data_IF_217010878615
#
_entry.id   IF_217010878615
#
_cell.length_a   1.000
_cell.length_b   1.000
_cell.length_c   1.000
_cell.angle_alpha   90.00
_cell.angle_beta   90.00
_cell.angle_gamma   90.00
#
_symmetry.space_group_name_H-M   'P 1'
#
loop_
_entity.id
_entity.type
_entity.pdbx_description
1 polymer ?
#
# COMPACT_ATOMS: atom_id res chain seq x y z
N UNK A 1 10.74 -6.02 -18.22
CA UNK A 1 10.39 -7.03 -16.68
C UNK A 1 10.49 -5.95 -15.55
N UNK A 2 11.14 -4.76 -15.69
CA UNK A 2 11.09 -4.27 -14.28
C UNK A 2 9.95 -3.42 -13.52
N UNK A 3 8.85 -3.35 -14.62
CA UNK A 3 8.07 -2.52 -13.76
C UNK A 3 7.15 -3.60 -13.03
N UNK A 4 6.44 -5.22 -13.25
CA UNK A 4 6.26 -6.36 -12.66
C UNK A 4 6.56 -6.52 -10.78
N UNK A 5 7.64 -6.41 -10.79
CA UNK A 5 8.78 -6.20 -9.53
C UNK A 5 8.28 -4.95 -8.30
N UNK A 6 7.76 -4.07 -8.50
CA UNK A 6 7.45 -2.77 -8.30
C UNK A 6 6.11 -2.88 -7.76
N UNK A 7 5.28 -3.94 -8.92
CA UNK A 7 3.58 -3.90 -8.16
C UNK A 7 3.38 -4.33 -7.40
N UNK A 8 4.21 -5.76 -7.37
CA UNK A 8 4.52 -6.76 -5.98
C UNK A 8 4.51 -6.33 -5.09
N UNK A 9 5.42 -5.57 -5.44
CA UNK A 9 5.93 -5.23 -3.33
C UNK A 9 4.90 -4.08 -3.10
N UNK A 10 4.40 -3.43 -3.47
CA UNK A 10 3.29 -2.70 -3.18
C UNK A 10 2.07 -3.64 -2.42
N UNK A 11 1.43 -4.39 -3.20
CA UNK A 11 0.76 -5.78 -2.66
C UNK A 11 1.02 -6.60 -1.33
N UNK A 12 2.80 -6.64 -1.64
CA UNK A 12 3.04 -7.71 -0.44
C UNK A 12 3.37 -6.40 0.58
N UNK A 13 3.47 -5.23 1.02
CA UNK A 13 3.35 -4.35 2.05
C UNK A 13 2.02 -4.03 2.48
N UNK A 14 1.10 -4.09 1.53
CA UNK A 14 -0.15 -4.17 1.86
C UNK A 14 -0.95 -5.32 2.37
N UNK A 15 -0.35 -6.55 2.15
CA UNK A 15 -0.63 -7.72 2.21
C UNK A 15 -0.19 -7.85 4.10
N UNK A 16 1.12 -7.96 4.73
CA UNK A 16 2.01 -7.89 5.25
C UNK A 16 1.16 -6.58 6.42
N UNK A 17 1.02 -5.21 6.02
CA UNK A 17 0.23 -4.45 6.71
C UNK A 17 -0.97 -4.79 7.38
N UNK A 18 -1.91 -5.31 6.49
CA UNK A 18 -3.20 -5.96 7.12
C UNK A 18 -3.46 -7.45 7.46
N UNK A 19 -2.40 -8.30 6.88
CA UNK A 19 -1.94 -9.33 8.16
C UNK A 19 -2.08 -9.17 9.10
N UNK A 20 -0.65 -8.33 9.85
CA UNK A 20 -0.30 -8.08 11.12
C UNK A 20 -1.76 -7.58 11.87
N UNK A 21 -2.31 -6.86 11.10
CA UNK A 21 -3.51 -6.41 11.98
C UNK A 21 -4.52 -7.44 12.14
N UNK A 22 -4.77 -8.09 11.08
CA UNK A 22 -5.68 -9.38 11.28
C UNK A 22 -4.96 -10.26 12.36
N UNK A 23 -4.07 -10.30 12.36
CA UNK A 23 -3.18 -11.76 13.11
C UNK A 23 -3.61 -11.14 14.77
N UNK A 24 -3.14 -9.78 14.95
CA UNK A 24 -3.03 -9.24 15.95
C UNK A 24 -4.68 -8.82 17.10
N UNK A 25 -5.73 -8.99 15.88
CA UNK A 25 -7.40 -8.81 16.17
C UNK A 25 -7.49 -10.61 16.90
N UNK A 26 -7.07 -11.02 15.96
CA UNK A 26 -7.48 -12.42 16.28
C UNK A 26 -6.64 -13.01 17.51
N UNK A 27 -5.57 -13.04 18.03
CA UNK A 27 -4.98 -13.03 19.19
C UNK A 27 -5.53 -12.86 20.68
N UNK A 28 -6.01 -11.21 19.93
CA UNK A 28 -7.10 -10.52 21.00
C UNK A 28 -8.44 -11.11 21.26
N UNK A 29 -8.92 -11.32 20.29
CA UNK A 29 -10.26 -12.23 20.35
C UNK A 29 -9.95 -13.59 20.85
N UNK A 30 -8.73 -14.33 20.86
CA UNK A 30 -8.79 -15.28 21.42
C UNK A 30 -8.11 -15.50 22.57
N UNK A 31 -7.73 -14.08 23.47
CA UNK A 31 -7.30 -14.23 24.77
C UNK A 31 -8.50 -13.85 25.41
N UNK A 32 -9.36 -12.85 25.03
CA UNK A 32 -10.31 -12.10 25.66
C UNK A 32 -12.02 -13.30 25.52
N UNK A 33 -11.65 -14.18 24.76
CA UNK A 33 -13.13 -14.93 24.26
C UNK A 33 -14.26 -14.06 23.76
N UNK A 34 -13.23 -13.61 23.43
CA UNK A 34 -14.76 -12.58 22.96
C UNK A 34 -14.79 -12.86 21.50
N UNK A 35 -16.86 -12.61 21.03
CA UNK A 35 -17.09 -12.49 19.51
C UNK A 35 -15.82 -11.60 18.54
N UNK A 36 -15.61 -11.67 17.23
CA UNK A 36 -14.42 -11.50 16.06
C UNK A 36 -14.78 -9.97 15.90
N UNK A 37 -14.56 -9.51 17.35
CA UNK A 37 -14.68 -7.51 16.69
C UNK A 37 -13.28 -7.07 17.14
N UNK A 38 -12.43 -8.22 17.52
CA UNK A 38 -11.13 -6.91 17.74
C UNK A 38 -10.72 -7.37 15.89
N UNK A 39 -10.70 -8.26 15.36
CA UNK A 39 -10.37 -9.06 14.29
C UNK A 39 -11.05 -8.07 12.92
N UNK A 40 -12.51 -7.72 13.09
CA UNK A 40 -13.07 -6.59 12.54
C UNK A 40 -12.71 -5.32 12.67
N UNK A 41 -12.27 -4.56 13.84
CA UNK A 41 -11.56 -3.42 14.05
C UNK A 41 -10.12 -3.30 13.87
N UNK A 42 -9.16 -4.11 13.62
CA UNK A 42 -8.41 -4.03 13.53
C UNK A 42 -7.99 -4.29 11.86
N UNK A 43 -8.32 -5.69 11.68
CA UNK A 43 -8.96 -5.37 10.05
C UNK A 43 -9.38 -3.83 9.38
N UNK A 44 -10.48 -2.93 9.86
CA UNK A 44 -11.02 -1.54 9.38
C UNK A 44 -9.72 -0.87 9.09
N UNK A 45 -8.57 -0.76 10.44
CA UNK A 45 -7.97 -0.14 10.64
C UNK A 45 -6.61 -0.45 9.64
N UNK A 46 -5.99 -2.09 9.60
CA UNK A 46 -5.09 -2.56 8.64
C UNK A 46 -5.34 -2.10 7.64
N UNK A 47 -6.78 -2.03 6.75
CA UNK A 47 -6.98 -1.89 5.75
C UNK A 47 -7.11 -0.45 5.16
N UNK A 48 -7.81 0.21 6.23
CA UNK A 48 -7.41 1.73 5.96
C UNK A 48 -6.12 2.38 5.50
N UNK A 49 -5.30 1.84 6.79
CA UNK A 49 -3.81 1.90 6.51
C UNK A 49 -3.00 1.74 5.58
N UNK A 50 -3.06 0.65 5.21
CA UNK A 50 -2.59 0.06 3.75
C UNK A 50 -3.44 0.73 2.58
N UNK A 51 -4.40 0.75 2.67
CA UNK A 51 -5.04 1.14 1.30
C UNK A 51 -4.17 2.80 1.16
N UNK A 52 -4.22 3.68 2.24
CA UNK A 52 -3.60 4.97 2.41
C UNK A 52 -2.10 5.04 1.46
N UNK A 53 -1.44 4.37 2.33
CA UNK A 53 -0.25 4.02 1.90
C UNK A 53 -0.05 3.65 0.74
N UNK A 54 -0.85 2.61 -0.15
CA UNK A 54 -1.50 2.40 -1.82
C UNK A 54 -1.50 3.39 -2.69
N UNK A 55 -2.68 4.60 -2.20
CA UNK A 55 -3.21 5.22 -2.75
C UNK A 55 -1.89 6.49 -2.83
N UNK A 56 -1.18 6.69 -1.84
CA UNK A 56 0.31 7.83 -1.71
C UNK A 56 0.90 7.23 -2.71
N UNK A 57 1.64 5.57 -2.87
CA UNK A 57 2.46 5.79 -3.62
C UNK A 57 1.85 5.59 -5.16
N UNK A 58 0.79 5.55 -5.59
CA UNK A 58 0.65 5.60 -6.75
C UNK A 58 -0.02 7.35 -7.37
N UNK A 59 0.13 8.08 -6.41
CA UNK A 59 0.21 9.11 -6.93
C UNK A 59 1.71 10.22 -6.94
N UNK A 60 2.55 9.44 -6.00
CA UNK A 60 3.98 9.89 -6.12
C UNK A 60 4.92 8.82 -7.50
N UNK A 61 4.09 7.77 -7.68
CA UNK A 61 4.27 7.11 -9.35
C UNK A 61 4.19 8.09 -10.11
N UNK A 62 2.63 8.77 -10.42
CA UNK A 62 1.85 9.37 -11.42
C UNK A 62 2.86 10.86 -11.30
N UNK A 63 3.20 11.17 -10.51
CA UNK A 63 4.22 12.83 -10.43
C UNK A 63 5.80 11.95 -11.33
N UNK A 64 6.02 11.28 -10.73
CA UNK A 64 7.20 10.91 -11.51
C UNK A 64 7.76 10.75 -12.57
N UNK A 65 6.40 9.95 -13.26
CA UNK A 65 6.30 9.84 -14.41
C UNK A 65 5.92 11.07 -15.52
N UNK A 66 5.09 12.09 -14.96
CA UNK A 66 4.87 13.41 -15.27
C UNK A 66 6.38 14.16 -15.57
N UNK A 67 7.06 14.00 -14.54
CA UNK A 67 8.33 14.67 -14.21
C UNK A 67 9.25 14.14 -15.34
N UNK A 68 9.53 13.04 -15.55
CA UNK A 68 10.29 12.43 -16.59
C UNK A 68 10.21 12.86 -17.68
N UNK A 69 8.74 12.85 -18.17
CA UNK A 69 8.28 13.27 -19.36
C UNK A 69 7.96 14.58 -19.81
N UNK A 70 8.68 15.81 -19.34
CA UNK A 70 9.04 16.92 -18.91
C UNK A 70 10.35 17.54 -19.84
N UNK A 71 11.38 16.51 -18.88
CA UNK A 71 12.42 16.71 -19.14
C UNK A 71 13.13 15.82 -20.29
N UNK A 72 12.61 14.89 -20.96
CA UNK A 72 12.36 14.58 -21.91
C UNK A 72 12.18 15.50 -23.71
N UNK A 73 11.31 16.28 -23.08
CA UNK A 73 10.49 17.68 -24.42
C UNK A 73 11.57 18.32 -24.22
N UNK A 74 11.88 18.93 -23.28
CA UNK A 74 12.78 20.38 -23.32
C UNK A 74 14.18 19.67 -23.63
N UNK A 75 14.73 18.57 -23.56
CA UNK A 75 16.00 18.02 -24.29
C UNK A 75 16.05 17.70 -25.63
N UNK A 76 14.68 17.72 -26.14
CA UNK A 76 14.56 17.52 -28.08
C UNK A 76 14.02 18.81 -28.29
N UNK A 77 13.76 19.93 -28.03
CA UNK A 77 13.54 21.17 -28.25
C UNK A 77 14.54 22.04 -28.85
N UNK A 78 15.82 21.20 -28.34
CA UNK A 78 17.48 22.43 -28.47
C UNK A 78 18.41 21.64 -29.00
N UNK A 79 18.26 20.91 -29.94
CA UNK A 79 18.98 20.04 -30.48
C UNK A 79 18.92 20.10 -32.01
#
# INVERSE_FOLDING_TARGET
>A
MRNVMRYTTAGLEFFAIFGIFLLAGYLLDRQFATLPGFMLLGGAIGFGAALRRLIREAIEMRRQAERDDDRTGERGADG
#
